data_IF_379231833802
#
_entry.id   IF_379231833802
#
_cell.length_a   1.000
_cell.length_b   1.000
_cell.length_c   1.000
_cell.angle_alpha   90.00
_cell.angle_beta   90.00
_cell.angle_gamma   90.00
#
_symmetry.space_group_name_H-M   'P 1'
#
loop_
_entity.id
_entity.type
_entity.pdbx_description
1 polymer ?
#
# COMPACT_ATOMS: atom_id res chain seq x y z
N UNK A 1 -42.82 -1.34 28.00
CA UNK A 1 -43.77 -2.73 27.75
C UNK A 1 -44.68 -1.51 26.26
N UNK A 2 -44.58 -2.16 25.26
CA UNK A 2 -45.84 -1.89 24.31
C UNK A 2 -46.11 -0.78 23.57
N UNK A 3 -45.68 -0.41 22.55
CA UNK A 3 -46.15 0.08 20.96
C UNK A 3 -47.38 0.12 20.90
N UNK A 4 -48.06 0.95 19.81
CA UNK A 4 -48.98 0.94 18.73
C UNK A 4 -48.66 2.45 18.17
N UNK A 5 -47.64 2.39 16.81
CA UNK A 5 -47.61 3.35 15.59
C UNK A 5 -47.44 1.94 14.21
N UNK A 6 -48.43 2.45 13.57
CA UNK A 6 -48.86 2.00 12.37
C UNK A 6 -50.34 2.65 11.74
N UNK A 7 -50.24 3.27 10.63
CA UNK A 7 -49.97 2.95 9.44
C UNK A 7 -49.94 3.86 8.46
N UNK A 8 -49.01 4.16 7.53
CA UNK A 8 -49.69 4.33 6.20
C UNK A 8 -49.71 5.93 5.46
N UNK A 9 -48.29 6.21 4.72
CA UNK A 9 -48.19 6.90 3.72
C UNK A 9 -48.99 6.89 2.31
N UNK A 10 -49.70 7.26 1.59
CA UNK A 10 -48.77 7.65 0.16
C UNK A 10 -48.25 8.45 -0.87
N UNK A 11 -46.83 8.77 -0.84
CA UNK A 11 -45.92 9.54 -2.11
C UNK A 11 -46.97 9.82 -3.24
N UNK A 12 -46.43 10.91 -3.24
CA UNK A 12 -46.88 11.70 -4.88
C UNK A 12 -45.27 12.61 -5.11
N UNK A 13 -44.38 11.52 -5.93
CA UNK A 13 -43.71 12.66 -7.54
C UNK A 13 -43.49 13.99 -7.49
N UNK A 14 -42.43 14.13 -7.45
CA UNK A 14 -42.00 15.54 -8.05
C UNK A 14 -40.21 15.25 -8.56
N UNK A 15 -40.45 14.84 -9.79
CA UNK A 15 -39.22 14.57 -10.70
C UNK A 15 -38.96 16.04 -10.93
N UNK A 16 -37.79 16.38 -10.96
CA UNK A 16 -36.93 17.64 -12.09
C UNK A 16 -35.35 17.19 -12.59
N UNK A 17 -35.42 17.54 -14.08
CA UNK A 17 -34.42 17.00 -14.82
C UNK A 17 -32.98 17.27 -15.12
N UNK A 18 -32.14 16.43 -15.18
CA UNK A 18 -31.31 17.02 -16.30
C UNK A 18 -30.63 17.93 -16.92
N UNK A 19 -29.14 18.18 -16.85
CA UNK A 19 -28.10 17.50 -17.47
C UNK A 19 -27.04 18.56 -17.46
N UNK A 20 -25.57 18.16 -17.84
CA UNK A 20 -24.28 18.14 -18.02
C UNK A 20 -23.11 17.34 -17.29
N UNK A 21 -22.89 16.29 -18.11
CA UNK A 21 -21.30 15.31 -18.34
C UNK A 21 -20.51 16.85 -18.73
N UNK A 22 -19.49 16.44 -17.96
CA UNK A 22 -18.15 17.11 -18.08
C UNK A 22 -17.14 15.81 -17.69
N UNK A 23 -16.25 15.51 -18.69
CA UNK A 23 -15.27 14.62 -18.74
C UNK A 23 -14.11 14.43 -17.21
N UNK A 24 -13.93 13.22 -17.20
CA UNK A 24 -13.12 12.71 -16.11
C UNK A 24 -12.05 13.41 -16.09
N UNK A 25 -11.13 14.05 -15.80
CA UNK A 25 -10.06 13.67 -15.84
C UNK A 25 -9.38 12.57 -15.63
N UNK A 26 -9.16 11.39 -16.91
CA UNK A 26 -8.42 10.26 -17.00
C UNK A 26 -7.26 10.89 -16.44
N UNK A 27 -6.30 10.91 -15.36
CA UNK A 27 -4.74 11.33 -14.84
C UNK A 27 -5.15 11.10 -12.79
N UNK A 28 -5.11 10.58 -12.01
CA UNK A 28 -4.59 10.49 -10.98
C UNK A 28 -4.98 8.94 -10.14
N UNK A 29 -5.27 7.64 -10.87
CA UNK A 29 -6.04 6.74 -9.90
C UNK A 29 -4.82 6.55 -9.26
N UNK A 30 -3.58 6.48 -9.64
CA UNK A 30 -2.20 5.79 -9.23
C UNK A 30 -2.17 6.61 -7.54
N UNK A 31 -1.80 7.78 -7.94
CA UNK A 31 -1.59 9.14 -6.74
C UNK A 31 -2.38 9.25 -5.62
N UNK A 32 -3.88 9.00 -6.02
CA UNK A 32 -4.68 8.77 -4.98
C UNK A 32 -4.63 7.44 -4.15
N UNK A 33 -4.35 6.48 -4.57
CA UNK A 33 -3.70 5.14 -4.12
C UNK A 33 -2.97 5.35 -3.06
N UNK A 34 -1.99 5.75 -3.73
CA UNK A 34 -0.57 5.77 -2.84
C UNK A 34 -0.83 7.06 -1.68
N UNK A 35 -1.42 8.07 -1.63
CA UNK A 35 -2.31 8.94 -0.66
C UNK A 35 -3.16 7.91 0.70
N UNK A 36 -3.90 7.08 0.15
CA UNK A 36 -4.77 6.50 1.07
C UNK A 36 -4.08 5.46 1.78
N UNK A 37 -3.20 4.77 1.33
CA UNK A 37 -2.14 4.31 2.48
C UNK A 37 -1.04 4.80 3.34
N UNK A 38 -0.94 6.19 3.06
CA UNK A 38 -0.37 7.03 3.91
C UNK A 38 -0.79 7.39 5.17
N UNK A 39 -1.94 7.68 5.16
CA UNK A 39 -2.72 8.35 6.44
C UNK A 39 -2.83 7.13 7.71
N UNK A 40 -2.58 5.95 7.97
CA UNK A 40 -2.48 5.22 8.97
C UNK A 40 -1.44 4.65 9.71
N UNK A 41 -0.32 5.07 9.70
CA UNK A 41 0.95 4.48 10.03
C UNK A 41 1.42 5.69 10.99
N UNK A 42 2.01 5.55 11.87
CA UNK A 42 3.15 6.19 12.94
C UNK A 42 4.34 5.94 11.75
N UNK A 43 4.65 7.61 11.29
CA UNK A 43 5.77 6.82 10.27
C UNK A 43 7.41 6.08 10.77
N UNK A 44 7.35 5.16 11.31
CA UNK A 44 8.69 4.69 11.80
C UNK A 44 9.91 4.64 10.93
N UNK A 45 11.16 4.71 11.93
CA UNK A 45 12.34 4.85 10.87
C UNK A 45 12.25 3.72 9.66
N UNK A 46 12.45 2.40 10.06
CA UNK A 46 11.99 1.52 9.25
C UNK A 46 11.43 1.53 7.77
N UNK A 47 10.02 2.17 7.79
CA UNK A 47 9.34 2.63 7.10
C UNK A 47 9.84 3.48 6.09
N UNK A 48 10.51 4.47 6.46
CA UNK A 48 10.82 5.04 5.86
C UNK A 48 11.97 4.93 5.33
N UNK A 49 13.05 4.01 5.62
CA UNK A 49 14.36 3.38 5.53
C UNK A 49 14.15 2.80 3.79
N UNK A 50 13.14 2.28 3.83
CA UNK A 50 12.11 0.92 3.12
C UNK A 50 12.32 1.69 1.84
N UNK A 51 11.08 2.93 2.02
CA UNK A 51 10.43 3.74 1.07
C UNK A 51 11.73 4.55 0.28
N UNK A 52 12.56 4.98 1.23
CA UNK A 52 13.80 5.80 0.81
C UNK A 52 14.98 5.31 -0.32
N UNK A 53 14.96 3.90 0.01
CA UNK A 53 15.75 2.42 -0.65
C UNK A 53 15.14 2.09 -1.99
N UNK A 54 13.72 2.17 -2.11
CA UNK A 54 12.92 1.37 -2.99
C UNK A 54 12.89 2.97 -4.46
N UNK A 55 12.83 3.86 -3.67
CA UNK A 55 12.84 5.34 -4.16
C UNK A 55 14.31 5.30 -5.31
N UNK A 56 15.62 4.91 -4.73
CA UNK A 56 16.38 4.78 -5.43
C UNK A 56 16.67 3.97 -6.66
N UNK A 57 15.42 2.88 -6.77
CA UNK A 57 15.77 2.13 -8.09
C UNK A 57 15.28 2.65 -9.57
N UNK A 58 15.85 2.67 -10.44
CA UNK A 58 15.54 3.66 -11.72
C UNK A 58 14.74 2.70 -12.64
N UNK A 59 13.55 3.65 -12.83
CA UNK A 59 12.77 3.06 -13.77
C UNK A 59 13.09 2.79 -15.22
N UNK A 60 13.28 1.86 -15.31
CA UNK A 60 14.30 1.01 -16.95
C UNK A 60 12.82 0.46 -17.33
N UNK A 61 12.12 0.80 -18.44
CA UNK A 61 11.30 0.41 -19.01
C UNK A 61 11.90 -1.21 -19.83
N UNK A 62 12.82 -1.82 -19.78
CA UNK A 62 13.17 -2.83 -20.02
C UNK A 62 13.36 -4.31 -19.08
N UNK A 63 12.95 -3.44 -17.88
CA UNK A 63 13.23 -4.37 -16.76
C UNK A 63 12.26 -4.07 -15.77
N UNK A 64 11.27 -5.33 -15.94
CA UNK A 64 10.05 -5.64 -15.47
C UNK A 64 10.03 -5.69 -13.84
N UNK A 65 11.33 -6.00 -12.99
CA UNK A 65 11.40 -6.32 -11.96
C UNK A 65 11.02 -5.29 -11.03
N UNK A 66 10.30 -5.22 -10.08
CA UNK A 66 10.17 -4.50 -9.04
C UNK A 66 11.45 -4.56 -7.94
N UNK A 67 11.10 -3.28 -7.26
CA UNK A 67 12.22 -3.29 -6.17
C UNK A 67 12.19 -3.71 -5.07
N UNK A 68 13.55 -4.16 -4.60
CA UNK A 68 13.24 -4.96 -3.26
C UNK A 68 14.21 -4.59 -2.50
N UNK A 69 14.63 -4.35 -0.77
CA UNK A 69 15.49 -4.34 -0.55
C UNK A 69 16.32 -5.03 0.62
N UNK A 70 17.20 -5.68 0.92
CA UNK A 70 18.17 -6.43 1.14
C UNK A 70 17.73 -6.05 2.81
N UNK A 71 18.08 -7.13 3.80
CA UNK A 71 17.60 -6.68 5.52
C UNK A 71 18.87 -6.43 5.60
N UNK A 72 19.95 -7.01 5.01
CA UNK A 72 21.36 -6.10 5.56
C UNK A 72 21.36 -4.83 4.88
N UNK A 73 21.16 -4.62 3.83
CA UNK A 73 21.02 -2.66 3.70
C UNK A 73 20.20 -2.09 4.75
N UNK A 74 18.97 -2.40 5.55
CA UNK A 74 18.04 -1.76 6.05
C UNK A 74 19.14 -1.84 7.83
N UNK A 75 19.38 -2.84 7.64
CA UNK A 75 20.38 -3.15 9.25
C UNK A 75 21.61 -2.47 9.07
N UNK A 76 22.19 -1.40 7.81
CA UNK A 76 23.16 -1.02 7.60
C UNK A 76 22.70 0.77 7.99
N UNK A 77 21.49 1.01 7.16
CA UNK A 77 20.94 2.35 7.87
C UNK A 77 20.23 2.67 8.90
N UNK A 78 20.20 1.48 9.84
CA UNK A 78 19.24 2.04 11.02
C UNK A 78 20.56 0.77 11.89
N UNK A 79 20.06 1.57 13.01
CA UNK A 79 21.71 1.23 14.00
C UNK A 79 20.72 0.04 15.19
N UNK A 80 19.81 0.27 15.28
CA UNK A 80 18.91 -0.46 15.97
C UNK A 80 18.38 -1.44 15.11
N UNK A 81 18.96 -2.96 15.29
CA UNK A 81 18.56 -3.92 14.47
C UNK A 81 17.32 -4.84 15.23
N UNK A 82 17.08 -4.66 16.14
CA UNK A 82 15.85 -5.03 17.41
C UNK A 82 14.66 -4.28 17.14
N UNK A 83 14.91 -3.08 17.09
CA UNK A 83 13.99 -2.32 16.66
C UNK A 83 13.28 -2.04 14.86
N UNK A 84 14.42 -2.47 14.11
CA UNK A 84 13.94 -3.09 12.79
C UNK A 84 13.01 -4.23 12.68
N UNK A 85 13.71 -5.67 13.02
CA UNK A 85 12.82 -6.55 13.06
C UNK A 85 12.04 -6.86 14.22
N UNK A 86 11.23 -5.73 15.07
CA UNK A 86 10.19 -5.60 15.73
C UNK A 86 8.89 -5.12 14.57
N UNK A 87 9.34 -3.95 14.01
CA UNK A 87 8.99 -3.16 13.20
C UNK A 87 8.37 -3.86 11.44
N UNK A 88 9.73 -4.33 10.98
CA UNK A 88 9.27 -5.63 9.91
C UNK A 88 8.30 -6.81 10.18
N UNK A 89 8.85 -7.36 11.75
CA UNK A 89 7.21 -7.90 12.17
C UNK A 89 6.11 -7.73 11.97
N UNK A 90 5.82 -6.01 12.28
CA UNK A 90 4.85 -5.88 12.38
C UNK A 90 4.30 -5.28 11.19
N UNK A 91 4.77 -4.48 9.92
CA UNK A 91 4.39 -4.49 8.84
C UNK A 91 4.16 -5.75 7.63
N UNK A 92 4.84 -6.96 7.91
CA UNK A 92 4.55 -8.19 7.43
C UNK A 92 3.20 -8.43 8.54
N UNK A 93 3.08 -8.45 9.45
CA UNK A 93 1.40 -8.94 10.21
C UNK A 93 0.12 -7.78 9.38
N UNK A 94 0.61 -7.08 8.88
CA UNK A 94 -0.58 -5.73 8.79
C UNK A 94 -0.56 -6.21 6.88
N UNK A 95 0.13 -7.26 6.76
CA UNK A 95 0.28 -7.33 5.03
C UNK A 95 0.95 -6.07 3.86
N UNK A 96 1.77 -5.32 5.12
CA UNK A 96 2.16 -4.32 3.65
C UNK A 96 3.59 -4.60 3.42
N UNK A 97 4.61 -5.67 3.61
CA UNK A 97 5.78 -6.15 3.60
C UNK A 97 5.69 -7.68 3.00
N UNK A 98 6.09 -8.17 1.81
CA UNK A 98 7.00 -9.74 2.07
C UNK A 98 8.33 -9.63 1.98
N UNK A 99 8.30 -10.58 2.85
CA UNK A 99 9.55 -10.96 3.03
C UNK A 99 10.58 -12.18 2.55
N UNK A 100 11.50 -12.57 1.52
CA UNK A 100 11.45 -13.55 0.95
C UNK A 100 12.84 -14.09 1.31
N UNK A 101 13.29 -15.28 1.71
CA UNK A 101 14.27 -15.96 1.94
C UNK A 101 15.32 -16.09 0.47
N UNK A 102 16.39 -15.69 0.78
CA UNK A 102 17.43 -15.47 -0.14
C UNK A 102 18.13 -17.03 -0.16
N UNK A 103 18.55 -17.64 -0.99
CA UNK A 103 19.51 -18.85 -1.32
C UNK A 103 20.83 -18.27 -1.10
N UNK A 104 21.61 -17.11 -0.92
CA UNK A 104 22.80 -16.45 -1.49
C UNK A 104 23.54 -16.25 -0.28
N UNK A 105 24.11 -17.44 0.18
CA UNK A 105 24.95 -17.99 1.00
C UNK A 105 24.79 -17.75 2.47
N UNK A 106 23.87 -16.56 2.69
CA UNK A 106 24.17 -15.78 4.32
C UNK A 106 22.51 -15.87 5.10
N UNK A 107 21.68 -16.34 4.29
CA UNK A 107 20.40 -16.20 4.79
C UNK A 107 19.81 -14.85 4.96
N UNK A 108 20.09 -14.04 3.77
CA UNK A 108 19.64 -12.82 3.94
C UNK A 108 18.31 -13.02 2.80
N UNK A 109 17.27 -11.70 3.72
CA UNK A 109 16.12 -11.84 3.37
C UNK A 109 16.29 -10.58 2.04
N UNK A 110 15.44 -10.54 1.49
CA UNK A 110 14.63 -9.42 0.67
C UNK A 110 13.53 -9.08 1.42
N UNK A 111 13.20 -7.71 1.07
CA UNK A 111 11.98 -7.27 1.85
C UNK A 111 11.12 -6.17 0.66
N UNK A 112 10.05 -6.50 0.24
CA UNK A 112 9.16 -5.74 -0.70
C UNK A 112 8.32 -5.43 -0.63
N UNK A 113 7.72 -4.66 -1.22
CA UNK A 113 6.11 -3.98 -0.66
C UNK A 113 5.03 -4.61 -1.34
N UNK A 114 4.25 -5.02 -0.67
CA UNK A 114 3.22 -5.63 -0.86
C UNK A 114 2.41 -5.51 -2.14
N UNK A 115 2.51 -4.16 -2.51
CA UNK A 115 1.85 -3.52 -3.73
C UNK A 115 2.99 -3.76 -4.82
N UNK A 116 4.17 -3.66 -4.76
CA UNK A 116 5.19 -3.89 -5.54
C UNK A 116 5.12 -5.67 -5.73
N UNK A 117 5.07 -6.39 -5.22
CA UNK A 117 4.77 -7.72 -5.59
C UNK A 117 3.79 -8.14 -5.96
N UNK A 118 2.41 -7.35 -5.91
CA UNK A 118 1.40 -7.82 -6.61
C UNK A 118 1.37 -7.16 -7.99
N UNK A 119 2.27 -5.72 -8.29
CA UNK A 119 2.42 -5.52 -9.54
C UNK A 119 3.44 -6.08 -10.36
N UNK A 120 4.13 -6.96 -9.82
CA UNK A 120 5.45 -7.80 -10.32
C UNK A 120 4.16 -8.89 -11.14
N UNK A 121 3.36 -9.83 -10.19
CA UNK A 121 2.83 -10.85 -10.37
C UNK A 121 1.67 -11.03 -11.32
N UNK A 122 1.07 -9.48 -11.43
CA UNK A 122 0.13 -8.81 -12.57
C UNK A 122 0.38 -8.39 -13.61
N UNK A 123 1.68 -8.25 -13.89
CA UNK A 123 2.07 -7.34 -14.88
C UNK A 123 3.13 -8.66 -15.71
N UNK A 124 3.05 -10.07 -14.95
CA UNK A 124 3.89 -10.94 -15.60
C UNK A 124 3.34 -11.70 -16.21
#
# INVERSE_FOLDING_TARGET
MNKKISDLEPSTSRKRPRDISQPEPEDDVENSRSLSLEENFTFSDTLMALRMMRAQFPHIEKVSVEPFVLQSQLYSSIKDRTQVDRELESLRRDKLLRMFKLNTGQDDHAIMFTEDYLNQLFML
#
